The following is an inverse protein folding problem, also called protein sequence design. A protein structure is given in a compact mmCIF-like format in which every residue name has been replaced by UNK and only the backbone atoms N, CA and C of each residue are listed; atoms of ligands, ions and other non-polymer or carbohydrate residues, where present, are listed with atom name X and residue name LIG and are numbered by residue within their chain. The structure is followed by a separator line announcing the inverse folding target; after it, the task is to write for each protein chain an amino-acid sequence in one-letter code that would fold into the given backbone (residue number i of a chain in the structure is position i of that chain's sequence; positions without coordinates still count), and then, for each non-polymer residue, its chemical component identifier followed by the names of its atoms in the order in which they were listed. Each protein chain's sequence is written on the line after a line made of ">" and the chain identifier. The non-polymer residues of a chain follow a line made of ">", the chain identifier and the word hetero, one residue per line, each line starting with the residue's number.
data_IF_422810028463
#
_entry.id   IF_422810028463
#
_cell.length_a   1.000
_cell.length_b   1.000
_cell.length_c   1.000
_cell.angle_alpha   90.00
_cell.angle_beta   90.00
_cell.angle_gamma   90.00
#
_symmetry.space_group_name_H-M   'P 1'
#
loop_
_entity.id
_entity.type
_entity.pdbx_description
1 polymer ?
#
# COMPACT_ATOMS: atom_id res chain seq x y z
N UNK A 1 -5.54 55.52 32.38
CA UNK A 1 -5.73 55.68 31.24
C UNK A 1 -4.05 56.12 30.83
N UNK A 2 -3.23 54.61 30.08
CA UNK A 2 -1.49 55.31 30.01
C UNK A 2 -1.61 53.18 29.59
N UNK A 3 -2.16 52.57 28.61
CA UNK A 3 -1.73 51.32 28.02
C UNK A 3 -2.13 51.08 26.82
N UNK A 4 -2.10 52.12 26.14
CA UNK A 4 -2.51 51.92 24.52
C UNK A 4 -1.59 52.55 23.50
N UNK A 5 -0.02 52.50 23.72
CA UNK A 5 0.42 53.48 22.56
C UNK A 5 1.86 52.74 22.04
N UNK A 6 1.98 51.85 22.98
CA UNK A 6 3.09 50.81 22.19
C UNK A 6 3.08 50.14 21.46
N UNK A 7 1.79 49.14 20.66
CA UNK A 7 1.91 48.26 19.80
C UNK A 7 2.06 49.05 17.91
N UNK A 8 2.16 50.08 18.00
CA UNK A 8 2.14 50.68 16.25
C UNK A 8 3.45 50.79 15.61
N UNK A 9 4.94 50.59 15.69
CA UNK A 9 6.17 51.35 15.88
C UNK A 9 7.00 49.77 15.73
N UNK A 10 6.11 48.56 15.43
CA UNK A 10 7.44 47.70 14.89
C UNK A 10 6.84 47.30 13.61
N UNK A 11 6.31 47.85 12.75
CA UNK A 11 5.57 47.67 11.32
C UNK A 11 5.98 48.12 10.31
N UNK A 12 6.60 49.04 10.29
CA UNK A 12 7.97 49.49 9.42
C UNK A 12 9.22 49.37 8.98
N UNK A 13 9.60 48.11 9.15
CA UNK A 13 11.43 48.31 8.71
C UNK A 13 11.56 47.01 8.09
N UNK A 14 10.47 46.29 7.31
CA UNK A 14 10.84 44.73 6.75
C UNK A 14 10.26 45.00 5.02
N UNK A 15 10.63 45.90 4.27
CA UNK A 15 10.59 45.78 3.11
C UNK A 15 11.80 46.74 2.19
N UNK A 16 12.70 46.42 2.02
CA UNK A 16 14.30 46.83 1.42
C UNK A 16 15.15 45.94 1.45
N UNK A 17 15.44 45.13 0.70
CA UNK A 17 16.17 44.12 0.39
C UNK A 17 15.99 42.89 -0.99
N UNK A 18 15.73 43.39 -2.11
CA UNK A 18 15.55 42.91 -3.05
C UNK A 18 16.26 43.93 -4.46
N UNK A 19 17.48 43.60 -4.65
CA UNK A 19 17.79 43.77 -5.92
C UNK A 19 19.76 42.92 -5.56
N UNK A 20 19.55 42.06 -7.34
CA UNK A 20 20.58 41.70 -7.55
C UNK A 20 21.48 40.38 -7.03
N UNK A 21 21.55 39.63 -8.05
CA UNK A 21 22.49 38.74 -9.02
C UNK A 21 21.54 38.13 -10.65
N UNK A 22 21.94 38.99 -11.95
CA UNK A 22 22.04 38.72 -12.80
C UNK A 22 23.19 37.80 -13.40
N UNK A 23 22.31 37.15 -14.33
CA UNK A 23 23.03 36.36 -15.67
C UNK A 23 24.18 35.35 -15.34
N UNK A 24 24.08 33.94 -15.70
CA UNK A 24 25.10 33.59 -16.87
C UNK A 24 24.49 32.03 -17.92
N UNK A 25 23.96 33.23 -18.83
CA UNK A 25 23.99 32.05 -20.35
C UNK A 25 25.31 31.26 -20.36
N UNK A 26 25.65 30.20 -20.66
CA UNK A 26 26.48 29.73 -21.60
C UNK A 26 25.70 28.48 -22.71
N UNK A 27 25.64 29.18 -23.85
CA UNK A 27 24.67 28.09 -24.71
C UNK A 27 26.55 27.31 -25.07
N UNK A 28 25.84 25.93 -25.50
CA UNK A 28 26.53 24.96 -26.35
C UNK A 28 25.73 24.76 -27.51
N UNK A 29 25.70 25.33 -28.85
CA UNK A 29 26.02 24.98 -29.80
C UNK A 29 26.55 23.76 -30.32
N UNK A 30 26.17 22.56 -30.91
CA UNK A 30 26.02 21.51 -32.07
C UNK A 30 25.13 21.04 -32.34
N UNK A 31 25.43 21.55 -34.10
CA UNK A 31 24.23 20.60 -35.01
C UNK A 31 25.24 19.20 -35.63
N UNK A 32 24.50 18.58 -36.17
CA UNK A 32 24.63 16.91 -36.60
C UNK A 32 23.31 16.98 -36.71
N UNK A 33 23.72 17.15 -38.13
CA UNK A 33 22.34 16.68 -39.34
C UNK A 33 23.15 15.23 -39.65
N UNK A 34 22.20 14.00 -39.70
CA UNK A 34 22.48 12.77 -40.24
C UNK A 34 21.16 12.59 -41.48
N UNK A 35 21.78 12.74 -42.70
CA UNK A 35 20.93 12.29 -43.89
C UNK A 35 21.01 10.88 -43.90
N UNK A 36 19.36 10.55 -43.78
CA UNK A 36 18.87 9.11 -44.04
C UNK A 36 18.54 8.68 -45.62
N UNK A 37 19.50 8.25 -46.47
CA UNK A 37 18.69 7.63 -47.67
C UNK A 37 17.84 7.05 -47.66
N UNK A 38 16.55 6.69 -48.35
CA UNK A 38 15.33 5.00 -48.02
C UNK A 38 16.21 4.09 -48.98
N UNK A 39 16.32 3.03 -48.35
CA UNK A 39 16.30 2.00 -49.23
C UNK A 39 15.14 0.99 -49.08
N UNK A 40 14.69 1.56 -50.96
CA UNK A 40 13.29 0.28 -50.99
C UNK A 40 13.98 -1.08 -51.01
N UNK A 41 13.75 -2.12 -50.43
CA UNK A 41 14.35 -3.23 -50.53
C UNK A 41 12.94 -4.12 -50.78
N UNK A 42 12.34 -4.54 -51.71
CA UNK A 42 11.30 -5.51 -52.21
C UNK A 42 11.56 -6.66 -51.23
N UNK A 43 10.78 -7.14 -50.79
CA UNK A 43 10.63 -8.27 -49.85
C UNK A 43 9.58 -9.28 -50.60
N UNK A 44 10.12 -10.11 -51.45
CA UNK A 44 9.27 -11.78 -52.14
C UNK A 44 8.79 -11.96 -50.47
N UNK A 45 7.07 -12.32 -50.37
CA UNK A 45 7.12 -13.11 -49.44
C UNK A 45 7.22 -14.74 -49.78
N UNK A 46 7.63 -15.83 -49.17
CA UNK A 46 6.92 -17.71 -49.48
C UNK A 46 5.92 -17.90 -48.72
N UNK A 47 4.88 -18.23 -49.82
CA UNK A 47 3.83 -18.83 -49.18
C UNK A 47 3.91 -20.05 -48.58
N UNK A 48 5.29 -20.24 -48.18
CA UNK A 48 5.03 -22.33 -47.09
C UNK A 48 5.43 -21.81 -45.97
N UNK A 49 5.26 -21.06 -45.34
CA UNK A 49 5.06 -20.18 -44.20
C UNK A 49 4.19 -20.80 -43.19
N UNK A 50 2.74 -20.81 -44.06
CA UNK A 50 1.64 -20.34 -42.94
C UNK A 50 0.95 -21.65 -43.03
N UNK A 51 1.08 -22.79 -43.74
CA UNK A 51 0.84 -24.69 -43.32
C UNK A 51 1.35 -24.94 -42.04
N UNK A 52 2.53 -24.38 -41.63
CA UNK A 52 3.24 -24.95 -40.65
C UNK A 52 2.89 -24.17 -39.40
N UNK A 53 2.36 -23.32 -39.08
CA UNK A 53 1.74 -22.41 -38.24
C UNK A 53 0.09 -23.03 -37.57
N UNK A 54 -0.53 -23.06 -38.67
CA UNK A 54 -1.60 -23.48 -38.37
C UNK A 54 -1.58 -25.15 -38.08
N UNK A 55 -1.14 -26.04 -38.23
CA UNK A 55 -0.99 -27.60 -38.33
C UNK A 55 0.08 -27.28 -36.42
N UNK A 56 0.54 -26.21 -36.04
CA UNK A 56 0.83 -26.08 -34.46
C UNK A 56 -0.01 -25.47 -33.41
N UNK A 57 -0.70 -24.54 -34.07
CA UNK A 57 -1.78 -24.48 -33.13
C UNK A 57 -3.06 -25.34 -32.82
N UNK A 58 -3.61 -26.44 -34.19
CA UNK A 58 -3.99 -27.58 -33.57
C UNK A 58 -4.19 -28.11 -32.67
N UNK A 59 -2.40 -28.61 -32.72
CA UNK A 59 -2.11 -29.60 -31.94
C UNK A 59 -1.59 -29.05 -30.50
N UNK A 60 -1.66 -28.09 -30.30
CA UNK A 60 -1.66 -27.11 -29.08
C UNK A 60 -3.05 -27.46 -27.99
N UNK A 61 -4.17 -26.74 -29.10
CA UNK A 61 -5.46 -27.14 -28.47
C UNK A 61 -6.26 -28.48 -27.97
N UNK A 62 -5.67 -29.38 -28.23
CA UNK A 62 -6.27 -30.97 -27.86
C UNK A 62 -5.48 -31.42 -26.81
N UNK A 63 -4.25 -31.07 -25.96
CA UNK A 63 -3.84 -31.15 -24.67
C UNK A 63 -4.47 -30.04 -23.52
N UNK A 64 -5.75 -29.45 -23.77
CA UNK A 64 -5.67 -29.66 -21.94
C UNK A 64 -6.45 -30.89 -21.61
N UNK A 65 -5.29 -31.17 -20.74
CA UNK A 65 -5.24 -32.39 -20.03
C UNK A 65 -6.95 -32.11 -19.16
N UNK A 66 -7.93 -33.11 -19.26
CA UNK A 66 -8.87 -32.81 -18.10
C UNK A 66 -8.46 -33.00 -17.22
N UNK A 67 -7.66 -32.24 -16.35
CA UNK A 67 -7.70 -32.06 -15.08
C UNK A 67 -8.43 -32.13 -13.85
N UNK A 68 -8.85 -33.14 -13.93
CA UNK A 68 -9.82 -33.53 -12.74
C UNK A 68 -9.59 -32.55 -11.64
N UNK A 69 -10.81 -31.66 -11.40
CA UNK A 69 -10.73 -30.84 -10.49
C UNK A 69 -11.14 -31.47 -8.84
N UNK A 70 -9.79 -31.73 -8.06
CA UNK A 70 -9.81 -32.80 -6.77
C UNK A 70 -11.23 -31.29 -6.26
N UNK A 71 -12.11 -32.05 -5.35
CA UNK A 71 -13.03 -31.40 -4.53
C UNK A 71 -12.13 -30.47 -3.63
N UNK A 72 -12.71 -28.78 -3.92
CA UNK A 72 -11.88 -28.35 -2.74
C UNK A 72 -11.90 -28.46 -1.33
N UNK A 73 -11.26 -28.74 -0.47
CA UNK A 73 -11.14 -29.19 1.03
C UNK A 73 -12.20 -28.24 1.40
N UNK A 74 -13.66 -28.88 1.96
CA UNK A 74 -14.21 -27.98 3.31
C UNK A 74 -14.44 -28.51 4.39
N UNK A 75 -13.73 -27.23 5.52
CA UNK A 75 -13.83 -27.31 6.59
C UNK A 75 -14.61 -26.29 7.22
N UNK A 76 -15.40 -27.19 7.80
CA UNK A 76 -16.89 -26.83 8.72
C UNK A 76 -16.30 -25.75 10.41
N UNK A 77 -16.89 -24.69 9.73
CA UNK A 77 -16.66 -23.80 10.61
C UNK A 77 -15.53 -22.63 10.48
N UNK A 78 -14.97 -23.06 9.12
CA UNK A 78 -13.76 -22.47 8.65
C UNK A 78 -13.86 -21.63 7.39
N UNK A 79 -13.34 -20.54 6.75
CA UNK A 79 -12.89 -20.43 5.21
C UNK A 79 -11.84 -20.21 5.13
N UNK A 80 -11.54 -20.10 4.02
CA UNK A 80 -9.80 -19.77 2.92
C UNK A 80 -10.02 -18.19 3.20
N UNK A 81 -8.78 -17.97 3.92
CA UNK A 81 -8.68 -16.46 4.31
C UNK A 81 -8.63 -15.80 2.35
N UNK A 82 -8.74 -14.37 2.38
CA UNK A 82 -8.32 -13.56 1.29
C UNK A 82 -7.23 -12.74 1.68
N UNK A 83 -6.91 -12.93 2.72
CA UNK A 83 -5.96 -12.39 2.83
C UNK A 83 -4.32 -13.36 2.58
N UNK A 84 -4.50 -13.96 3.01
CA UNK A 84 -3.31 -15.46 3.34
C UNK A 84 -3.77 -16.83 3.06
N UNK A 85 -4.93 -17.46 2.50
CA UNK A 85 -5.08 -18.31 1.74
C UNK A 85 -5.30 -19.36 3.77
N UNK A 86 -5.13 -18.98 3.82
CA UNK A 86 -4.95 -19.52 5.75
C UNK A 86 -6.53 -20.17 5.77
N UNK A 87 -6.66 -21.33 6.25
CA UNK A 87 -8.16 -21.52 6.93
C UNK A 87 -8.15 -20.81 8.29
N UNK A 88 -9.40 -19.85 8.62
CA UNK A 88 -9.76 -18.49 9.54
C UNK A 88 -10.87 -19.10 9.83
N UNK A 89 -11.10 -18.70 11.47
CA UNK A 89 -12.45 -18.63 11.53
C UNK A 89 -13.92 -17.82 10.99
N UNK A 90 -14.71 -18.99 10.39
CA UNK A 90 -15.92 -18.14 9.49
C UNK A 90 -16.41 -17.16 10.46
N UNK A 91 -16.88 -16.96 11.29
CA UNK A 91 -17.46 -15.91 12.96
C UNK A 91 -16.70 -14.41 11.71
N UNK A 92 -15.13 -14.10 11.66
CA UNK A 92 -14.65 -13.09 11.14
C UNK A 92 -14.54 -13.30 9.46
N UNK A 93 -15.59 -13.64 9.01
CA UNK A 93 -15.28 -13.78 7.37
C UNK A 93 -15.70 -12.40 6.61
N UNK A 94 -16.71 -11.80 7.21
CA UNK A 94 -16.81 -10.81 6.47
C UNK A 94 -16.19 -9.26 7.13
N UNK A 95 -15.25 -9.63 8.44
CA UNK A 95 -15.02 -8.33 9.40
C UNK A 95 -13.92 -8.21 8.26
N UNK A 96 -14.05 -6.97 8.78
CA UNK A 96 -12.76 -5.82 7.77
C UNK A 96 -11.63 -6.05 8.27
N UNK A 97 -10.51 -6.17 7.60
CA UNK A 97 -8.96 -5.86 8.25
C UNK A 97 -8.63 -4.49 9.11
N UNK A 98 -7.70 -4.41 9.94
CA UNK A 98 -7.40 -3.05 10.38
C UNK A 98 -6.11 -3.09 9.52
N UNK A 99 -5.33 -1.82 9.40
CA UNK A 99 -4.50 -0.97 8.65
C UNK A 99 -3.70 -0.41 9.46
N UNK A 100 -2.61 -1.01 10.18
CA UNK A 100 -2.10 -0.13 11.63
C UNK A 100 -0.40 0.23 11.08
N UNK A 101 -0.48 1.55 11.30
CA UNK A 101 1.38 2.23 11.30
C UNK A 101 2.18 1.81 12.42
N UNK A 102 3.16 1.14 12.35
CA UNK A 102 3.73 0.77 13.65
C UNK A 102 5.24 1.29 12.78
N UNK A 103 5.25 2.39 14.42
CA UNK A 103 6.96 2.66 13.88
C UNK A 103 8.08 1.37 13.70
N UNK A 104 9.40 1.36 12.99
CA UNK A 104 9.90 0.69 12.52
C UNK A 104 11.04 1.09 13.29
N UNK A 105 11.05 1.69 14.16
CA UNK A 105 12.37 2.41 14.70
C UNK A 105 13.28 1.55 16.09
N UNK A 106 14.06 1.83 15.57
CA UNK A 106 14.93 0.78 17.00
C UNK A 106 14.73 1.15 18.25
N UNK A 107 13.91 2.58 18.76
CA UNK A 107 13.67 2.81 19.86
C UNK A 107 12.25 1.88 20.26
N UNK A 108 11.63 1.84 19.01
CA UNK A 108 10.19 1.47 19.03
C UNK A 108 9.82 -0.17 19.35
N UNK A 109 11.22 -0.79 19.61
CA UNK A 109 11.39 -2.55 19.72
C UNK A 109 11.48 -2.58 20.75
N UNK A 110 10.86 -3.79 21.49
CA UNK A 110 10.06 -4.96 20.37
C UNK A 110 8.62 -4.32 20.01
N UNK A 111 8.43 -4.86 18.69
CA UNK A 111 6.95 -4.60 18.46
C UNK A 111 6.06 -5.40 18.97
N UNK A 112 4.75 -4.83 19.40
CA UNK A 112 3.59 -5.61 19.79
C UNK A 112 2.55 -5.49 18.54
N UNK A 113 2.29 -6.97 18.00
CA UNK A 113 1.03 -7.62 17.39
C UNK A 113 1.49 -7.95 16.28
N UNK A 114 3.19 -7.49 15.34
CA UNK A 114 3.60 -7.51 14.15
C UNK A 114 3.09 -8.46 13.58
N UNK A 115 3.67 -10.21 14.43
CA UNK A 115 3.58 -11.49 14.27
C UNK A 115 2.17 -11.85 13.75
N UNK A 116 1.74 -11.63 13.78
CA UNK A 116 -0.01 -11.60 14.65
C UNK A 116 -0.68 -11.02 12.62
N UNK A 117 -0.06 -10.25 12.21
CA UNK A 117 0.12 -9.27 10.99
C UNK A 117 -0.32 -10.62 9.54
N UNK A 118 -1.57 -10.76 9.18
CA UNK A 118 -1.86 -11.26 7.66
C UNK A 118 -0.85 -10.78 6.51
N UNK A 119 -0.48 -9.30 6.26
CA UNK A 119 -0.02 -9.01 5.58
C UNK A 119 1.06 -7.58 5.77
N UNK A 120 2.26 -8.03 6.28
CA UNK A 120 2.88 -6.27 6.43
C UNK A 120 4.18 -5.69 5.03
N UNK A 121 3.52 -4.68 5.28
CA UNK A 121 4.10 -3.41 4.20
C UNK A 121 5.43 -2.58 4.66
N UNK A 122 6.58 -2.95 4.67
CA UNK A 122 7.55 -2.41 5.36
C UNK A 122 7.87 -0.93 3.72
N UNK A 123 7.62 0.12 4.54
CA UNK A 123 7.81 1.50 3.41
C UNK A 123 8.59 2.71 4.37
N UNK A 124 8.87 3.32 3.37
CA UNK A 124 10.09 4.30 3.75
C UNK A 124 9.17 5.70 4.58
N UNK A 125 9.37 5.69 5.24
CA UNK A 125 8.96 7.26 6.08
C UNK A 125 9.10 8.04 5.91
N UNK A 126 10.23 8.00 5.75
CA UNK A 126 11.56 9.39 5.82
C UNK A 126 12.33 9.03 5.24
N UNK A 127 13.46 10.15 4.70
CA UNK A 127 14.61 10.02 3.79
C UNK A 127 15.75 10.72 4.50
N UNK A 128 15.32 11.29 5.94
CA UNK A 128 15.84 12.18 6.92
C UNK A 128 16.13 10.55 8.05
N UNK A 129 16.58 11.32 9.12
CA UNK A 129 16.79 9.93 9.87
C UNK A 129 16.98 8.63 9.85
N UNK A 130 18.38 8.87 9.10
CA UNK A 130 19.10 7.53 8.41
C UNK A 130 18.57 6.56 7.81
N UNK A 131 16.96 7.04 6.98
CA UNK A 131 16.08 6.07 6.20
C UNK A 131 14.97 5.59 6.84
N UNK A 132 14.60 5.85 8.20
CA UNK A 132 13.89 5.29 8.93
C UNK A 132 12.51 4.67 8.52
N UNK A 133 12.21 3.40 8.30
CA UNK A 133 11.17 2.82 7.63
C UNK A 133 9.84 2.50 8.60
N UNK A 134 8.68 2.31 7.89
CA UNK A 134 7.55 2.47 8.86
C UNK A 134 6.70 0.81 8.00
N UNK A 135 6.10 0.27 9.49
CA UNK A 135 5.11 -0.76 8.88
C UNK A 135 4.24 -0.04 8.95
N UNK A 136 2.98 -0.80 7.70
CA UNK A 136 1.62 -0.95 7.68
C UNK A 136 1.25 -2.28 7.70
N UNK A 137 0.65 -2.76 9.18
CA UNK A 137 -0.07 -3.53 9.41
C UNK A 137 -1.11 -4.24 8.73
N UNK A 138 -1.68 -5.11 7.80
CA UNK A 138 -3.19 -5.08 7.61
C UNK A 138 -3.31 -6.92 8.80
N UNK A 139 -4.03 -6.81 9.47
CA UNK A 139 -4.76 -7.76 10.70
C UNK A 139 -6.02 -7.87 10.52
N UNK A 140 -6.86 -8.89 10.23
CA UNK A 140 -8.16 -9.11 9.76
C UNK A 140 -8.69 -9.36 11.77
N UNK A 141 -8.11 -10.83 12.08
CA UNK A 141 -8.32 -11.23 13.62
C UNK A 141 -7.34 -10.03 14.80
N UNK A 142 -7.81 -9.39 14.50
CA UNK A 142 -7.26 -8.11 15.75
C UNK A 142 -7.93 -8.51 16.81
N UNK A 143 -9.40 -8.86 17.10
CA UNK A 143 -9.69 -8.79 18.58
C UNK A 143 -9.40 -10.13 19.19
N UNK A 144 -8.38 -11.35 18.77
CA UNK A 144 -7.61 -12.24 19.47
C UNK A 144 -6.62 -11.58 20.25
N UNK A 145 -5.76 -9.83 19.86
CA UNK A 145 -4.97 -9.45 20.30
C UNK A 145 -4.90 -8.53 21.11
N UNK A 146 -3.98 -8.85 22.65
CA UNK A 146 -4.11 -8.00 23.71
C UNK A 146 -3.11 -6.87 23.80
N UNK A 147 -2.43 -6.41 22.36
CA UNK A 147 -1.69 -5.20 22.55
C UNK A 147 -1.19 -5.63 20.88
N UNK A 148 -1.23 -4.28 20.11
CA UNK A 148 -0.61 -4.12 18.68
C UNK A 148 -0.38 -2.24 19.15
N UNK A 149 1.13 -2.38 18.22
CA UNK A 149 2.08 -1.13 17.63
C UNK A 149 3.08 -1.24 18.14
N UNK A 150 3.91 -0.29 18.63
CA UNK A 150 3.36 1.09 18.89
C UNK A 150 3.41 2.18 17.87
N UNK A 151 1.77 2.57 17.86
CA UNK A 151 1.18 3.20 16.82
C UNK A 151 2.37 4.56 16.28
N UNK A 152 1.79 5.02 14.67
CA UNK A 152 2.51 5.92 14.29
C UNK A 152 1.59 6.59 13.21
N UNK A 153 2.34 7.76 12.91
CA UNK A 153 1.60 8.44 11.73
C UNK A 153 1.79 7.63 10.47
N UNK A 154 0.43 7.48 9.71
CA UNK A 154 0.49 7.62 8.33
C UNK A 154 0.95 8.63 7.02
N UNK A 155 1.25 7.90 6.09
CA UNK A 155 1.55 8.22 4.83
C UNK A 155 1.07 8.36 3.87
N UNK A 156 0.82 8.82 2.81
CA UNK A 156 -0.05 8.86 1.20
C UNK A 156 0.53 7.63 1.00
N UNK A 157 1.28 6.66 0.54
CA UNK A 157 1.16 5.46 0.25
C UNK A 157 0.51 4.59 1.22
N UNK A 158 0.48 4.48 2.73
CA UNK A 158 -0.27 3.55 3.06
C UNK A 158 -1.77 3.96 2.97
N UNK A 159 -2.38 5.44 2.40
CA UNK A 159 -3.73 5.15 2.27
C UNK A 159 -4.10 5.15 0.77
N UNK A 160 -3.25 4.65 -0.43
CA UNK A 160 -3.36 4.12 -1.43
C UNK A 160 -3.30 2.85 -1.50
N UNK A 161 -2.77 2.08 -0.58
CA UNK A 161 -2.99 0.72 -0.55
C UNK A 161 -3.80 0.28 0.46
N UNK A 162 -3.94 0.93 1.32
CA UNK A 162 -5.01 0.50 2.52
C UNK A 162 -6.54 -0.30 1.72
N UNK A 163 -7.45 0.74 1.25
CA UNK A 163 -8.68 0.47 0.51
C UNK A 163 -8.66 -0.76 -0.27
N UNK A 164 -7.34 -0.92 -0.63
CA UNK A 164 -7.26 -2.73 -1.61
C UNK A 164 -7.63 -3.39 -0.80
N UNK A 165 -7.94 -3.43 0.61
CA UNK A 165 -8.46 -4.16 1.26
C UNK A 165 -9.64 -3.97 2.14
N UNK A 166 -10.10 -2.59 1.77
CA UNK A 166 -11.05 -2.32 2.60
C UNK A 166 -10.99 -2.02 3.88
N UNK A 167 -10.03 -1.98 4.37
CA UNK A 167 -9.38 -2.06 5.33
C UNK A 167 -9.61 -0.46 6.43
N UNK A 168 -9.89 -0.13 7.95
CA UNK A 168 -9.86 0.57 8.75
C UNK A 168 -8.45 1.10 9.11
N UNK A 169 -7.99 1.93 8.59
CA UNK A 169 -6.81 2.65 8.98
C UNK A 169 -6.79 3.01 10.44
N UNK A 170 -5.42 3.10 11.19
CA UNK A 170 -5.35 2.90 12.18
C UNK A 170 -3.69 3.23 12.15
N UNK A 171 -3.46 4.71 13.04
CA UNK A 171 -2.86 5.71 13.06
C UNK A 171 -2.69 6.55 13.68
N UNK A 172 -1.24 7.31 14.51
CA UNK A 172 -1.46 8.84 15.55
C UNK A 172 -0.96 9.73 14.39
N UNK A 173 -1.63 10.73 14.26
CA UNK A 173 -0.80 11.82 13.10
C UNK A 173 -0.59 11.49 11.72
N UNK A 174 -0.02 12.43 11.04
CA UNK A 174 0.26 12.66 9.42
C UNK A 174 0.77 13.86 9.42
N UNK A 175 1.19 14.12 7.90
CA UNK A 175 1.55 15.57 7.14
C UNK A 175 0.33 16.01 6.95
N UNK A 176 -0.13 17.25 6.80
CA UNK A 176 -1.07 18.20 6.27
C UNK A 176 -1.63 17.86 5.39
N UNK A 177 -0.47 17.45 4.33
CA UNK A 177 -1.54 17.15 2.77
C UNK A 177 -2.42 16.12 2.93
N UNK A 178 -2.03 15.10 3.87
CA UNK A 178 -2.67 13.91 3.65
C UNK A 178 -4.35 14.14 3.70
N UNK A 179 -4.77 15.36 4.32
CA UNK A 179 -6.38 15.41 5.09
C UNK A 179 -7.26 15.22 3.58
N UNK A 180 -6.78 15.47 2.17
CA UNK A 180 -7.56 15.00 1.01
C UNK A 180 -7.60 13.96 0.98
N UNK A 181 -6.86 12.81 1.43
CA UNK A 181 -7.23 11.51 1.05
C UNK A 181 -8.23 11.07 2.26
N UNK A 182 -8.09 11.47 3.61
CA UNK A 182 -9.23 11.18 3.91
C UNK A 182 -10.97 11.80 4.16
N UNK A 183 -11.04 12.51 2.83
CA UNK A 183 -12.49 13.31 2.59
C UNK A 183 -12.61 12.04 1.51
N UNK A 184 -11.80 11.28 1.00
CA UNK A 184 -12.75 10.36 -0.40
C UNK A 184 -13.03 8.78 0.94
N UNK A 185 -14.79 8.75 0.07
CA UNK A 185 -15.69 7.56 1.10
C UNK A 185 -15.05 6.43 1.29
N UNK A 186 -14.36 5.81 0.50
CA UNK A 186 -13.92 4.62 0.54
C UNK A 186 -12.57 4.44 1.94
N UNK A 187 -12.00 5.44 2.82
CA UNK A 187 -10.93 5.82 3.39
C UNK A 187 -11.74 5.91 4.61
N UNK A 188 -12.04 4.87 5.52
CA UNK A 188 -12.34 5.22 7.17
C UNK A 188 -11.22 5.23 7.75
N UNK A 189 -10.82 5.66 9.14
CA UNK A 189 -9.59 5.63 9.68
C UNK A 189 -10.13 6.16 11.28
N UNK A 190 -9.12 5.69 12.39
CA UNK A 190 -9.14 6.17 13.53
C UNK A 190 -7.95 6.78 13.62
N UNK A 191 -7.81 8.00 14.40
CA UNK A 191 -6.64 8.79 14.25
C UNK A 191 -6.44 9.17 15.89
N UNK A 192 -5.32 8.53 16.42
CA UNK A 192 -4.58 9.00 18.06
C UNK A 192 -5.72 8.52 19.22
N UNK A 193 -5.19 8.73 20.28
CA UNK A 193 -5.57 8.26 21.92
C UNK A 193 -6.18 7.38 21.68
N UNK A 194 -5.09 6.48 21.13
CA UNK A 194 -5.19 4.79 21.63
C UNK A 194 -4.63 5.02 23.12
N UNK A 195 -4.45 3.92 24.01
CA UNK A 195 -3.77 3.31 25.05
C UNK A 195 -2.24 4.05 24.69
N UNK A 196 -1.80 4.48 26.51
CA UNK A 196 -0.67 4.95 26.50
C UNK A 196 0.29 3.73 27.20
N UNK A 197 0.90 3.19 26.98
CA UNK A 197 1.57 1.93 28.03
C UNK A 197 2.65 2.42 28.29
N UNK A 198 3.32 2.35 29.60
CA UNK A 198 4.39 3.07 30.11
C UNK A 198 5.60 1.62 30.02
N UNK A 199 6.29 1.79 28.99
CA UNK A 199 7.28 1.14 28.45
C UNK A 199 8.99 1.79 28.89
N UNK A 200 9.36 2.41 29.70
CA UNK A 200 10.28 3.62 29.16
C UNK A 200 10.97 4.05 28.36
N UNK A 201 10.14 3.83 27.15
CA UNK A 201 10.43 4.52 26.52
C UNK A 201 9.83 6.11 26.37
N UNK A 202 10.24 6.99 25.10
CA UNK A 202 9.63 8.54 25.04
C UNK A 202 8.34 8.03 24.47
N UNK A 203 7.56 9.43 25.28
CA UNK A 203 6.07 9.37 24.96
C UNK A 203 5.39 8.65 23.32
N UNK A 204 6.29 9.38 22.27
CA UNK A 204 6.05 9.05 21.51
C UNK A 204 5.26 7.44 20.30
N UNK A 205 6.64 6.49 21.61
CA UNK A 205 6.67 5.01 21.64
C UNK A 205 5.27 4.51 22.65
N UNK A 206 4.83 5.03 23.26
CA UNK A 206 3.78 4.78 24.04
C UNK A 206 2.31 3.79 23.75
N UNK A 207 2.10 4.42 22.53
CA UNK A 207 0.88 4.34 22.36
C UNK A 207 0.97 2.95 21.59
N UNK A 208 -0.62 2.12 21.95
CA UNK A 208 -0.98 0.93 21.43
C UNK A 208 -2.36 0.82 21.38
N UNK A 209 -2.46 0.00 20.21
CA UNK A 209 -4.06 -0.61 20.25
C UNK A 209 -4.27 -1.73 21.34
N UNK A 210 -5.31 -1.71 22.02
CA UNK A 210 -5.71 -2.78 23.62
C UNK A 210 -6.92 -3.26 23.48
N UNK A 211 -6.54 -4.40 23.48
CA UNK A 211 -8.11 -5.28 23.81
C UNK A 211 -9.33 -4.37 23.47
N UNK A 212 -9.62 -5.10 22.51
CA UNK A 212 -11.82 -4.46 21.71
C UNK A 212 -11.46 -3.32 22.14
N UNK A 213 -10.23 -1.98 21.89
CA UNK A 213 -10.23 -1.06 21.60
C UNK A 213 -11.04 -0.48 20.39
N UNK A 214 -10.32 -1.11 19.35
CA UNK A 214 -11.15 -1.17 17.80
C UNK A 214 -12.25 -0.85 17.74
N UNK A 215 -12.98 -1.95 18.10
CA UNK A 215 -14.48 -2.21 18.01
C UNK A 215 -15.40 -1.08 18.97
N UNK A 216 -14.77 -0.60 20.03
CA UNK A 216 -15.08 0.41 21.02
C UNK A 216 -14.88 2.28 20.13
N UNK A 217 -13.90 1.89 19.43
CA UNK A 217 -13.80 3.27 19.06
C UNK A 217 -14.46 3.20 17.68
N UNK A 218 -14.67 1.91 16.76
CA UNK A 218 -15.42 2.12 15.30
C UNK A 218 -17.12 2.76 15.76
N UNK A 219 -17.47 1.75 16.70
CA UNK A 219 -18.99 1.95 17.27
C UNK A 219 -19.11 3.61 17.41
N UNK A 220 -18.43 4.12 18.00
CA UNK A 220 -18.13 5.40 18.47
C UNK A 220 -18.15 6.81 17.20
N UNK A 221 -17.42 6.18 16.44
CA UNK A 221 -16.86 7.03 15.33
C UNK A 221 -18.18 6.51 14.13
N UNK A 222 -18.72 5.43 14.32
CA UNK A 222 -19.70 4.78 13.58
C UNK A 222 -18.99 4.27 12.40
N UNK A 223 -18.01 3.67 11.99
CA UNK A 223 -17.26 3.10 11.33
C UNK A 223 -17.92 2.08 11.56
N UNK A 224 -18.01 1.13 10.17
CA UNK A 224 -18.49 -0.33 10.35
C UNK A 224 -17.43 -1.61 10.22
N UNK A 225 -17.31 -2.41 10.53
CA UNK A 225 -16.71 -3.44 11.31
C UNK A 225 -16.71 -4.67 10.11
N UNK A 226 -17.60 -4.55 9.42
CA UNK A 226 -18.20 -5.21 8.08
C UNK A 226 -17.43 -4.83 7.04
N UNK A 227 -17.29 -5.33 5.90
CA UNK A 227 -17.22 -5.29 4.72
C UNK A 227 -18.14 -4.40 3.86
N UNK A 228 -17.68 -3.08 3.34
CA UNK A 228 -18.60 -2.38 2.75
C UNK A 228 -19.12 -2.32 1.14
N UNK A 229 -19.46 -1.31 0.82
CA UNK A 229 -19.89 -1.22 -0.92
C UNK A 229 -18.69 -1.10 -1.74
N UNK A 230 -17.43 -0.81 -0.88
CA UNK A 230 -15.88 -0.20 -1.54
C UNK A 230 -15.33 -1.45 -1.37
N UNK A 231 -15.65 -2.56 -0.81
CA UNK A 231 -14.78 -3.94 -0.93
C UNK A 231 -14.84 -4.77 -2.33
N UNK A 232 -13.89 -4.78 -3.06
CA UNK A 232 -13.97 -5.34 -4.65
C UNK A 232 -13.80 -6.49 -4.52
N UNK A 233 -13.44 -7.49 -3.26
CA UNK A 233 -13.24 -8.86 -3.25
C UNK A 233 -11.41 -8.96 -3.22
N UNK A 234 -11.19 -10.08 -2.94
CA UNK A 234 -9.36 -10.23 -2.45
C UNK A 234 -8.71 -9.55 -3.51
N UNK A 235 -7.48 -8.68 -2.95
CA UNK A 235 -6.75 -8.63 -3.28
C UNK A 235 -5.86 -9.24 -4.25
N UNK A 236 -5.63 -11.11 -3.52
CA UNK A 236 -5.04 -11.62 -4.15
C UNK A 236 -5.91 -12.74 -4.60
N UNK A 237 -4.62 -13.39 -5.60
CA UNK A 237 -5.30 -14.72 -6.39
C UNK A 237 -4.55 -15.45 -6.01
N UNK A 238 -5.05 -16.63 -5.20
CA UNK A 238 -4.40 -17.86 -4.50
C UNK A 238 -3.41 -18.91 -6.04
N UNK A 239 -3.13 -19.80 -6.01
CA UNK A 239 -3.03 -21.01 -6.74
C UNK A 239 -3.89 -21.98 -5.84
N UNK A 240 -4.19 -22.59 -6.67
CA UNK A 240 -5.25 -24.00 -5.77
C UNK A 240 -4.35 -24.45 -5.13
N UNK A 241 -4.76 -25.35 -3.90
CA UNK A 241 -3.37 -26.07 -3.09
C UNK A 241 -2.39 -27.50 -4.22
N UNK A 242 -2.98 -27.66 -4.78
CA UNK A 242 -2.94 -28.83 -5.67
C UNK A 242 -1.90 -28.37 -7.06
N UNK A 243 -2.23 -27.65 -7.08
CA UNK A 243 -1.44 -26.54 -8.72
C UNK A 243 -0.25 -26.00 -8.13
N UNK A 244 0.79 -26.74 -7.98
CA UNK A 244 1.88 -26.14 -7.73
C UNK A 244 2.45 -25.46 -8.92
N UNK A 245 2.79 -23.54 -8.80
CA UNK A 245 3.21 -22.82 -9.75
C UNK A 245 4.63 -23.24 -9.94
N UNK A 246 5.32 -23.79 -11.48
CA UNK A 246 6.81 -24.09 -12.07
C UNK A 246 7.33 -22.59 -11.96
N UNK A 247 8.02 -22.13 -11.10
CA UNK A 247 8.78 -21.40 -10.93
C UNK A 247 10.03 -21.19 -12.28
N UNK A 248 10.26 -22.53 -12.74
CA UNK A 248 11.50 -22.83 -13.45
C UNK A 248 10.74 -22.15 -15.33
N UNK A 249 9.37 -21.85 -15.52
CA UNK A 249 8.73 -21.44 -16.39
C UNK A 249 8.61 -19.83 -16.64
N UNK A 250 8.76 -19.16 -15.57
CA UNK A 250 8.67 -17.58 -15.17
C UNK A 250 9.29 -16.79 -16.66
N UNK A 251 8.54 -16.44 -17.07
CA UNK A 251 9.08 -15.49 -18.52
C UNK A 251 9.76 -14.35 -17.44
N UNK A 252 10.80 -14.32 -17.73
CA UNK A 252 11.76 -12.71 -16.89
C UNK A 252 11.41 -11.59 -17.69
N UNK A 253 10.90 -11.58 -18.87
CA UNK A 253 9.62 -10.34 -19.33
C UNK A 253 9.27 -9.91 -18.84
N UNK A 254 8.91 -9.13 -17.33
CA UNK A 254 7.87 -8.77 -17.22
C UNK A 254 7.50 -7.16 -17.94
N UNK A 255 6.92 -6.87 -19.01
CA UNK A 255 6.36 -5.97 -19.15
C UNK A 255 5.73 -4.97 -18.95
N UNK A 256 6.26 -3.93 -18.45
CA UNK A 256 5.62 -2.86 -17.79
C UNK A 256 4.99 -1.89 -18.73
N UNK A 257 4.49 -2.08 -19.58
CA UNK A 257 3.56 -1.03 -20.98
C UNK A 257 2.31 -1.56 -20.68
N UNK A 258 1.82 -3.22 -20.26
CA UNK A 258 0.77 -3.10 -19.85
C UNK A 258 0.05 -3.20 -18.79
N UNK A 259 0.75 -3.09 -17.61
CA UNK A 259 0.48 -2.75 -16.34
C UNK A 259 -0.15 -1.27 -16.02
N UNK A 260 -0.11 -0.17 -16.74
CA UNK A 260 -0.43 1.24 -16.66
C UNK A 260 -1.59 1.27 -17.75
N UNK A 261 -2.09 0.53 -17.91
CA UNK A 261 -3.66 1.12 -18.43
C UNK A 261 -4.67 0.72 -17.65
#
# INVERSE_FOLDING_TARGET
>A
MKKKVLSLLICISLVLSLSACSKKEEAVENAGEVETNPVEEEVSEPEAVNEAIENTKEASLEQEEQIEEEPEEVREGYYRSELTNEWTDEKIKNQRPIAVMIDNEKTALPHFGTSRADIVYEMMNSTLNDRVTRFMCIIKDYNSLSQIGSIRSVRTTNLQISPEYNSIVIHDGGPLYINAYFEAPYVEHLSGGFARIKNGKPTEFTEYITEGEVVNRCKKEGIDLEYNEYYQGSHWQFAKPNKQTDLSKRDDSFDFSTACK
#
